data_IF_841336756328
#
_entry.id   IF_841336756328
#
_cell.length_a   1.000
_cell.length_b   1.000
_cell.length_c   1.000
_cell.angle_alpha   90.00
_cell.angle_beta   90.00
_cell.angle_gamma   90.00
#
_symmetry.space_group_name_H-M   'P 1'
#
loop_
_entity.id
_entity.type
_entity.pdbx_description
1 polymer ?
#
# COMPACT_ATOMS: atom_id res chain seq x y z
N UNK A 1 2.11 -68.16 -11.26
CA UNK A 1 1.98 -67.08 -11.79
C UNK A 1 2.67 -65.83 -11.77
N UNK A 2 3.26 -65.20 -12.17
CA UNK A 2 4.38 -64.35 -11.95
C UNK A 2 3.34 -62.81 -12.29
N UNK A 3 2.89 -61.91 -10.90
CA UNK A 3 2.23 -61.03 -11.27
C UNK A 3 3.50 -59.41 -11.52
N UNK A 4 3.06 -59.32 -12.53
CA UNK A 4 4.00 -57.80 -13.13
C UNK A 4 3.13 -56.58 -12.12
N UNK A 5 3.93 -56.17 -11.19
CA UNK A 5 3.44 -54.61 -10.68
C UNK A 5 3.86 -53.49 -12.12
N UNK A 6 2.66 -53.05 -12.09
CA UNK A 6 2.74 -51.62 -13.12
C UNK A 6 3.62 -50.59 -12.06
N UNK A 7 4.60 -49.97 -12.97
CA UNK A 7 5.59 -48.78 -11.77
C UNK A 7 4.30 -47.54 -12.67
N UNK A 8 4.06 -47.51 -11.51
CA UNK A 8 3.55 -45.69 -11.72
C UNK A 8 4.39 -44.54 -12.07
N UNK A 9 4.48 -44.03 -12.99
CA UNK A 9 5.30 -42.57 -12.99
C UNK A 9 4.26 -41.80 -12.35
N UNK A 10 4.87 -41.15 -11.13
CA UNK A 10 4.71 -40.27 -11.20
C UNK A 10 5.27 -38.90 -11.35
N UNK A 11 4.77 -38.08 -12.11
CA UNK A 11 4.85 -36.95 -12.83
C UNK A 11 4.71 -36.20 -11.80
N UNK A 12 5.93 -35.23 -11.28
CA UNK A 12 6.29 -34.13 -10.27
C UNK A 12 6.22 -33.36 -10.95
N UNK A 13 4.89 -32.53 -11.28
CA UNK A 13 4.87 -31.07 -11.78
C UNK A 13 5.45 -29.79 -10.79
N UNK A 14 6.35 -29.58 -11.42
CA UNK A 14 7.29 -28.68 -10.32
C UNK A 14 6.81 -27.16 -10.89
N UNK A 15 5.77 -26.84 -9.67
CA UNK A 15 5.50 -25.44 -9.86
C UNK A 15 6.39 -24.44 -9.60
N UNK A 16 6.63 -23.64 -10.97
CA UNK A 16 7.43 -22.40 -10.94
C UNK A 16 7.32 -21.14 -9.55
N UNK A 17 7.98 -21.57 -8.80
CA UNK A 17 8.00 -20.65 -7.57
C UNK A 17 8.61 -19.55 -8.05
N UNK A 18 7.74 -18.84 -7.15
CA UNK A 18 8.45 -16.97 -7.66
C UNK A 18 9.74 -16.93 -6.87
N UNK A 19 10.79 -15.89 -7.30
CA UNK A 19 11.98 -15.65 -6.73
C UNK A 19 11.86 -14.96 -5.47
N UNK A 20 13.08 -15.36 -4.15
CA UNK A 20 13.17 -14.06 -3.12
C UNK A 20 13.23 -12.91 -3.30
N UNK A 21 14.36 -13.03 -4.94
CA UNK A 21 14.51 -11.48 -4.87
C UNK A 21 15.42 -11.57 -6.71
N UNK A 22 15.09 -10.54 -7.43
CA UNK A 22 15.62 -10.39 -8.76
C UNK A 22 15.97 -9.38 -9.08
N UNK A 23 16.97 -9.31 -10.36
CA UNK A 23 17.14 -8.34 -10.58
C UNK A 23 18.14 -7.78 -11.99
N UNK A 24 17.65 -6.93 -13.03
CA UNK A 24 17.64 -6.95 -14.02
C UNK A 24 17.08 -5.13 -14.72
N UNK A 25 17.56 -5.15 -15.90
CA UNK A 25 16.63 -3.54 -16.31
C UNK A 25 15.27 -4.29 -16.84
N UNK A 26 14.23 -3.31 -16.14
CA UNK A 26 12.91 -3.93 -15.90
C UNK A 26 12.38 -2.97 -17.53
N UNK A 27 11.48 -3.44 -17.53
CA UNK A 27 10.32 -2.73 -17.92
C UNK A 27 9.13 -2.31 -17.32
N UNK A 28 8.80 -1.19 -17.67
CA UNK A 28 7.66 -0.41 -16.70
C UNK A 28 5.59 -0.25 -17.45
N UNK A 29 5.30 -0.90 -16.53
CA UNK A 29 3.89 -1.14 -17.10
C UNK A 29 2.82 -0.10 -16.73
N UNK A 30 3.21 0.66 -15.62
CA UNK A 30 1.91 1.30 -15.25
C UNK A 30 2.69 2.29 -13.90
N UNK A 31 2.41 2.76 -13.58
CA UNK A 31 3.14 3.72 -11.80
C UNK A 31 3.86 2.86 -10.86
N UNK A 32 2.66 1.72 -10.55
CA UNK A 32 3.83 0.85 -9.13
C UNK A 32 3.83 -0.72 -10.46
N UNK A 33 3.93 -0.93 -11.49
CA UNK A 33 4.63 -2.10 -11.74
C UNK A 33 5.72 -2.39 -12.99
N UNK A 34 6.63 -3.05 -12.33
CA UNK A 34 7.53 -3.64 -12.98
C UNK A 34 7.64 -5.29 -13.86
N UNK A 35 8.46 -5.02 -15.01
CA UNK A 35 8.17 -6.62 -14.98
C UNK A 35 10.17 -6.47 -15.36
N UNK A 36 10.51 -7.60 -14.85
CA UNK A 36 12.39 -8.34 -15.14
C UNK A 36 12.02 -9.80 -15.63
N UNK A 37 12.68 -9.80 -16.52
CA UNK A 37 12.76 -11.11 -17.17
C UNK A 37 11.75 -11.97 -17.09
N UNK A 38 10.84 -11.44 -17.53
CA UNK A 38 9.05 -11.84 -17.77
C UNK A 38 8.06 -11.92 -16.14
N UNK A 39 9.21 -12.01 -15.35
CA UNK A 39 8.35 -11.39 -14.12
C UNK A 39 7.55 -10.07 -13.61
N UNK A 40 6.55 -10.15 -13.63
CA UNK A 40 5.29 -8.85 -13.31
C UNK A 40 5.88 -8.76 -11.40
N UNK A 41 5.87 -7.05 -10.92
CA UNK A 41 6.72 -7.18 -9.81
C UNK A 41 5.53 -6.16 -9.68
N UNK A 42 4.86 -6.41 -8.96
CA UNK A 42 3.86 -5.30 -8.22
C UNK A 42 4.79 -4.55 -7.21
N UNK A 43 4.78 -3.06 -6.85
CA UNK A 43 5.53 -2.17 -5.43
C UNK A 43 4.81 -2.50 -4.49
N UNK A 44 5.32 -2.98 -3.46
CA UNK A 44 4.35 -3.39 -2.06
C UNK A 44 4.68 -2.31 -1.09
N UNK A 45 3.82 -2.29 -0.96
CA UNK A 45 3.28 -0.55 0.32
C UNK A 45 2.66 0.41 -0.63
N UNK A 46 2.46 0.67 -1.78
CA UNK A 46 2.43 1.38 -2.75
C UNK A 46 1.51 1.55 -3.61
N UNK A 47 0.44 2.28 -3.98
CA UNK A 47 -0.72 2.81 -4.96
C UNK A 47 -0.64 3.92 -6.01
N UNK A 48 -0.33 3.67 -7.34
CA UNK A 48 -0.07 4.88 -8.00
C UNK A 48 -1.52 4.51 -8.95
N UNK A 49 -1.43 5.93 -9.11
CA UNK A 49 -2.55 6.48 -10.61
C UNK A 49 -2.47 5.28 -11.61
N UNK A 50 -3.36 5.08 -12.02
CA UNK A 50 -3.99 3.53 -13.21
C UNK A 50 -3.67 4.86 -14.28
N UNK A 51 -2.87 4.23 -15.50
CA UNK A 51 -2.07 4.31 -16.80
C UNK A 51 -2.92 5.42 -17.67
N UNK A 52 -4.52 5.33 -17.26
CA UNK A 52 -5.69 5.83 -17.88
C UNK A 52 -6.38 6.69 -16.87
N UNK A 53 -5.97 6.91 -15.88
CA UNK A 53 -6.15 7.83 -14.56
C UNK A 53 -6.21 9.46 -14.97
N UNK A 54 -7.14 9.96 -15.01
CA UNK A 54 -6.44 11.92 -15.06
C UNK A 54 -6.92 12.70 -13.82
N UNK A 55 -6.37 13.87 -13.43
CA UNK A 55 -6.02 14.10 -12.39
C UNK A 55 -6.37 15.72 -12.62
N UNK A 56 -6.55 16.87 -11.38
CA UNK A 56 -6.97 18.10 -12.12
C UNK A 56 -5.52 18.92 -11.01
N UNK A 57 -4.97 19.82 -11.96
CA UNK A 57 -3.69 20.71 -11.51
C UNK A 57 -3.91 21.95 -11.92
N UNK A 58 -4.14 22.90 -11.20
CA UNK A 58 -4.58 24.57 -11.48
C UNK A 58 -6.29 24.47 -12.62
N UNK A 59 -6.44 23.70 -12.16
CA UNK A 59 -8.31 23.57 -12.71
C UNK A 59 -8.09 23.22 -14.13
N UNK A 60 -7.08 22.16 -14.47
CA UNK A 60 -6.52 21.68 -15.90
C UNK A 60 -6.19 20.27 -15.75
N UNK A 61 -6.54 19.40 -16.75
CA UNK A 61 -6.97 18.00 -16.98
C UNK A 61 -5.73 17.67 -17.30
N UNK A 62 -5.00 16.73 -16.68
CA UNK A 62 -3.36 16.07 -17.04
C UNK A 62 -4.26 14.72 -16.71
N UNK A 63 -2.86 14.31 -17.18
CA UNK A 63 -2.91 12.30 -17.21
C UNK A 63 -1.76 11.86 -15.94
N UNK A 64 -2.39 12.16 -14.46
CA UNK A 64 -1.90 11.60 -13.60
C UNK A 64 -0.86 10.31 -13.90
N UNK A 65 -1.55 9.26 -14.20
CA UNK A 65 -1.09 8.05 -14.37
C UNK A 65 0.04 7.72 -15.07
N UNK A 66 -0.40 7.91 -16.16
CA UNK A 66 0.93 8.52 -17.25
C UNK A 66 1.73 9.00 -17.08
N UNK A 67 1.84 10.03 -16.44
CA UNK A 67 2.54 10.95 -15.40
C UNK A 67 4.00 10.17 -14.42
N UNK A 68 3.17 9.55 -13.46
CA UNK A 68 3.55 8.75 -12.17
C UNK A 68 4.19 7.19 -13.59
N UNK A 69 3.90 6.58 -14.35
CA UNK A 69 4.04 5.20 -15.17
C UNK A 69 6.01 6.29 -15.82
N UNK A 70 5.78 7.39 -16.35
CA UNK A 70 6.38 7.77 -16.88
C UNK A 70 7.90 8.26 -15.97
N UNK A 71 7.63 8.96 -14.96
CA UNK A 71 8.45 8.93 -13.84
C UNK A 71 9.28 7.85 -13.71
N UNK A 72 8.75 6.54 -12.91
CA UNK A 72 9.07 5.83 -12.74
C UNK A 72 10.09 5.15 -14.03
N UNK A 73 9.52 4.90 -15.05
CA UNK A 73 10.47 4.70 -16.25
C UNK A 73 11.86 5.84 -16.86
N UNK A 74 11.55 6.84 -16.18
CA UNK A 74 12.93 7.96 -16.13
C UNK A 74 13.84 7.34 -15.44
N UNK A 75 13.05 7.09 -13.63
CA UNK A 75 14.08 6.47 -12.82
C UNK A 75 15.05 5.00 -13.32
N UNK A 76 14.28 4.31 -13.80
CA UNK A 76 15.15 3.09 -13.75
C UNK A 76 15.59 2.95 -15.30
N UNK A 77 15.18 4.05 -16.15
CA UNK A 77 15.84 3.51 -17.47
C UNK A 77 17.11 3.39 -18.22
N UNK A 78 17.48 2.29 -18.34
CA UNK A 78 18.84 1.98 -18.58
C UNK A 78 19.64 1.36 -17.28
N UNK A 79 19.19 1.11 -16.07
CA UNK A 79 19.76 0.46 -15.12
C UNK A 79 19.31 -0.68 -14.44
N UNK A 80 20.53 -1.52 -13.54
CA UNK A 80 19.73 -2.27 -13.26
C UNK A 80 19.31 -2.69 -11.91
N UNK A 81 18.11 -2.97 -11.51
CA UNK A 81 16.59 -2.67 -10.47
C UNK A 81 16.68 -4.24 -10.15
N UNK A 82 17.17 -4.04 -8.42
CA UNK A 82 17.16 -5.22 -7.36
C UNK A 82 15.72 -5.18 -6.87
N UNK A 83 14.90 -5.93 -6.98
CA UNK A 83 13.28 -6.07 -6.39
C UNK A 83 13.19 -7.50 -5.28
N UNK A 84 13.33 -7.06 -3.96
CA UNK A 84 13.24 -8.10 -2.99
C UNK A 84 11.76 -8.81 -3.16
N UNK A 85 11.52 -9.77 -2.61
CA UNK A 85 9.90 -10.10 -2.73
C UNK A 85 9.62 -10.24 -1.03
N UNK A 86 8.36 -9.43 -0.81
CA UNK A 86 7.82 -9.46 0.12
C UNK A 86 6.47 -10.33 0.47
N UNK A 87 6.16 -10.43 -0.60
CA UNK A 87 4.84 -11.17 -0.82
C UNK A 87 4.84 -11.92 -2.58
N UNK A 88 3.76 -12.88 -2.31
CA UNK A 88 3.00 -12.60 -3.98
C UNK A 88 1.89 -12.94 -3.81
N UNK A 89 0.70 -11.95 -4.97
CA UNK A 89 -0.61 -11.42 -5.11
C UNK A 89 -1.09 -13.10 -5.34
N UNK A 90 -2.46 -12.91 -5.21
CA UNK A 90 -3.64 -13.98 -5.79
C UNK A 90 -3.63 -14.31 -7.30
N UNK A 91 -3.03 -13.49 -7.93
CA UNK A 91 -2.39 -13.50 -9.20
C UNK A 91 -0.90 -14.23 -9.82
N UNK A 92 -0.14 -14.55 -8.72
CA UNK A 92 0.99 -15.51 -9.04
C UNK A 92 1.84 -14.04 -9.15
N UNK A 93 1.74 -12.13 -9.13
CA UNK A 93 2.31 -11.47 -9.03
C UNK A 93 3.54 -11.58 -8.33
N UNK A 94 4.99 -11.23 -8.36
CA UNK A 94 5.73 -11.05 -6.96
C UNK A 94 5.50 -9.43 -6.41
N UNK A 95 5.07 -9.51 -5.11
CA UNK A 95 5.03 -7.79 -4.27
C UNK A 95 6.34 -7.29 -3.91
N UNK A 96 6.92 -6.47 -4.51
CA UNK A 96 8.40 -6.51 -4.22
C UNK A 96 8.47 -4.66 -3.33
N UNK A 97 9.86 -4.92 -2.51
CA UNK A 97 10.57 -3.26 -2.33
C UNK A 97 11.63 -3.87 -3.43
N UNK A 98 11.56 -2.18 -4.51
CA UNK A 98 12.21 -2.59 -5.58
C UNK A 98 13.51 -1.31 -5.10
N UNK A 99 14.80 -1.67 -5.45
CA UNK A 99 15.67 -0.42 -5.08
C UNK A 99 16.62 -0.35 -7.05
N UNK A 100 17.08 0.71 -7.22
CA UNK A 100 17.63 1.62 -8.08
C UNK A 100 19.05 1.67 -7.56
N UNK A 101 20.36 1.36 -7.83
CA UNK A 101 21.44 2.05 -6.72
C UNK A 101 21.44 1.88 -5.43
N UNK A 102 21.42 3.27 -4.59
CA UNK A 102 21.34 3.25 -3.44
C UNK A 102 19.55 4.05 -3.05
N UNK A 103 18.62 4.02 -4.36
CA UNK A 103 17.62 4.74 -4.33
C UNK A 103 16.60 3.22 -4.18
N UNK A 104 15.58 3.79 -3.23
CA UNK A 104 14.43 2.91 -2.89
C UNK A 104 13.05 3.53 -3.69
N UNK A 105 13.08 2.40 -4.33
CA UNK A 105 11.79 2.79 -5.71
C UNK A 105 10.47 3.20 -4.95
N UNK A 106 9.97 2.44 -4.42
CA UNK A 106 8.36 2.42 -3.54
C UNK A 106 8.61 3.86 -3.01
N UNK A 107 9.21 4.39 -1.87
CA UNK A 107 8.97 4.93 -1.31
C UNK A 107 9.86 6.44 -2.23
N UNK A 108 10.41 6.50 -2.87
CA UNK A 108 11.06 7.17 -4.27
C UNK A 108 9.35 8.10 -4.92
N UNK A 109 8.29 7.15 -4.90
CA UNK A 109 7.68 7.53 -5.85
C UNK A 109 6.65 8.34 -5.43
N UNK A 110 6.33 7.43 -3.68
CA UNK A 110 5.84 8.55 -2.87
C UNK A 110 6.26 10.27 -2.72
N UNK A 111 7.88 10.24 -2.25
CA UNK A 111 8.02 11.05 -2.01
C UNK A 111 8.20 12.27 -3.34
N UNK A 112 8.00 11.71 -4.59
CA UNK A 112 7.86 12.77 -5.45
C UNK A 112 6.11 13.00 -5.92
N UNK A 113 5.29 12.31 -4.93
CA UNK A 113 4.06 12.34 -5.25
C UNK A 113 3.50 11.47 -6.79
N UNK A 114 4.23 10.38 -7.14
CA UNK A 114 3.77 9.37 -8.15
C UNK A 114 2.74 8.95 -7.47
N UNK A 115 2.92 8.31 -6.25
CA UNK A 115 2.23 6.96 -5.68
C UNK A 115 1.53 7.35 -4.34
N UNK A 116 0.38 6.61 -3.59
CA UNK A 116 0.78 6.47 -2.19
C UNK A 116 0.57 5.54 -1.73
N UNK A 117 1.01 5.95 -0.54
CA UNK A 117 0.93 4.82 0.35
C UNK A 117 -0.12 3.86 0.65
N UNK A 118 -0.58 2.85 0.27
CA UNK A 118 -1.42 1.92 0.40
C UNK A 118 -1.16 0.93 1.61
N UNK A 119 -1.97 1.60 2.94
CA UNK A 119 -2.27 1.23 4.44
C UNK A 119 -2.54 -0.14 4.20
N UNK A 120 -3.77 -0.89 3.63
CA UNK A 120 -4.00 -1.93 4.08
C UNK A 120 -2.69 -2.69 3.63
N UNK A 121 -2.06 -2.62 2.33
CA UNK A 121 -1.17 -3.74 2.29
C UNK A 121 0.52 -3.48 2.33
N UNK A 122 0.19 -2.74 3.70
CA UNK A 122 2.01 -2.07 4.16
C UNK A 122 2.43 -0.81 3.85
N UNK A 123 2.20 0.07 3.74
CA UNK A 123 1.88 1.21 3.07
C UNK A 123 2.47 1.93 4.26
N UNK A 124 2.53 1.98 5.38
CA UNK A 124 2.31 2.61 6.53
C UNK A 124 4.04 3.21 7.16
N UNK A 125 5.09 2.08 6.33
CA UNK A 125 6.28 2.66 6.11
C UNK A 125 6.28 4.18 5.11
N UNK A 126 5.67 4.20 4.23
CA UNK A 126 5.87 5.35 3.57
C UNK A 126 4.84 6.60 3.62
N UNK A 127 4.00 6.48 4.96
CA UNK A 127 3.53 7.80 5.50
C UNK A 127 4.57 8.89 5.75
N UNK A 128 5.56 8.90 6.22
CA UNK A 128 6.63 10.16 6.44
C UNK A 128 6.80 10.68 4.92
N UNK A 129 7.09 10.21 3.71
CA UNK A 129 7.43 10.20 2.48
C UNK A 129 6.26 10.82 1.30
N UNK A 130 4.67 10.30 2.48
CA UNK A 130 3.82 11.42 1.79
C UNK A 130 3.40 12.54 2.16
N UNK A 131 3.72 12.97 3.26
CA UNK A 131 4.08 14.10 4.63
C UNK A 131 4.50 15.09 3.84
N UNK A 132 5.48 14.91 3.23
CA UNK A 132 6.85 15.23 2.94
C UNK A 132 6.43 15.99 1.55
N UNK A 133 5.58 14.99 0.63
CA UNK A 133 4.97 15.17 -0.70
C UNK A 133 4.15 16.47 -0.71
N UNK A 134 3.04 16.14 -0.02
CA UNK A 134 1.97 17.10 0.64
C UNK A 134 2.40 18.55 0.85
N UNK A 135 3.93 18.37 1.58
CA UNK A 135 3.97 19.75 2.50
C UNK A 135 4.74 20.37 1.28
N UNK A 136 4.84 19.81 0.26
CA UNK A 136 6.00 20.52 -0.69
C UNK A 136 4.81 20.65 -2.05
N UNK A 137 3.79 20.25 -2.49
CA UNK A 137 2.46 20.05 -3.04
C UNK A 137 2.96 19.33 -4.07
N UNK A 138 3.76 18.16 -4.09
CA UNK A 138 4.18 17.46 -5.05
C UNK A 138 3.67 16.30 -6.10
N UNK A 139 3.68 16.61 -7.24
CA UNK A 139 2.82 15.55 -7.98
C UNK A 139 1.59 14.84 -7.96
N UNK A 140 0.74 14.36 -7.49
CA UNK A 140 -0.41 14.19 -7.18
C UNK A 140 -1.63 15.47 -6.11
N UNK A 141 -0.58 15.40 -5.24
CA UNK A 141 -0.07 16.45 -4.11
C UNK A 141 -0.20 17.86 -4.27
N UNK A 142 -0.17 18.48 -5.85
CA UNK A 142 -0.18 19.60 -6.75
C UNK A 142 -1.47 20.16 -7.04
N UNK A 143 -2.51 19.35 -7.21
CA UNK A 143 -3.88 19.55 -7.35
C UNK A 143 -5.13 19.02 -6.80
N UNK A 144 -5.76 17.95 -7.79
CA UNK A 144 -6.68 17.09 -6.79
C UNK A 144 -7.33 15.92 -7.72
N UNK A 145 -7.15 14.94 -6.96
CA UNK A 145 -7.06 13.67 -7.32
C UNK A 145 -8.31 12.76 -6.88
N UNK A 146 -8.29 11.91 -7.24
CA UNK A 146 -9.38 10.46 -6.83
C UNK A 146 -8.35 9.89 -6.36
N UNK A 147 -8.60 8.88 -5.35
CA UNK A 147 -7.18 7.96 -4.95
C UNK A 147 -6.86 6.76 -5.81
N UNK A 148 -6.08 6.29 -5.95
CA UNK A 148 -6.05 5.23 -7.04
C UNK A 148 -7.14 3.71 -7.13
N UNK A 149 -6.96 3.30 -5.61
CA UNK A 149 -7.59 2.15 -5.43
C UNK A 149 -9.46 2.63 -5.65
N UNK A 150 -9.85 4.04 -4.99
CA UNK A 150 -10.92 4.47 -5.38
C UNK A 150 -11.66 4.77 -7.17
N UNK A 151 -10.68 4.81 -7.98
CA UNK A 151 -10.70 5.32 -9.67
C UNK A 151 -10.57 3.67 -9.76
N UNK A 152 -10.49 2.66 -9.24
CA UNK A 152 -10.34 1.23 -9.44
C UNK A 152 -11.57 0.83 -9.87
N UNK A 153 -12.77 1.47 -8.82
CA UNK A 153 -14.00 1.13 -8.46
C UNK A 153 -15.23 1.82 -9.05
N UNK A 154 -14.66 3.25 -9.21
CA UNK A 154 -15.38 4.05 -9.92
C UNK A 154 -14.88 4.99 -10.75
N UNK A 155 -14.63 4.58 -12.15
CA UNK A 155 -13.60 5.51 -12.71
C UNK A 155 -14.18 7.37 -13.45
N UNK A 156 -15.21 7.03 -13.14
CA UNK A 156 -16.16 8.64 -13.45
C UNK A 156 -16.60 9.39 -12.39
N UNK A 157 -15.90 9.14 -11.12
CA UNK A 157 -16.15 10.17 -9.69
C UNK A 157 -15.27 11.26 -10.11
N UNK A 158 -15.79 12.50 -9.72
CA UNK A 158 -14.99 13.23 -9.85
C UNK A 158 -13.10 13.65 -9.29
N UNK A 159 -12.44 13.95 -9.50
CA UNK A 159 -11.04 14.18 -8.66
C UNK A 159 -11.45 15.04 -7.52
N UNK A 160 -11.45 14.85 -6.42
CA UNK A 160 -11.39 15.33 -5.35
C UNK A 160 -9.98 15.52 -4.62
N UNK A 161 -9.40 16.62 -3.40
CA UNK A 161 -8.34 16.65 -2.49
C UNK A 161 -7.26 15.85 -2.67
N UNK A 162 -8.17 14.24 -2.72
CA UNK A 162 -6.89 13.19 -2.69
C UNK A 162 -7.35 13.21 -0.89
N UNK A 163 -8.62 13.08 -0.51
CA UNK A 163 -8.79 12.69 0.73
C UNK A 163 -7.72 11.20 1.25
N UNK A 164 -7.05 11.60 2.13
CA UNK A 164 -5.91 10.60 2.80
C UNK A 164 -7.02 9.64 3.63
N UNK A 165 -6.80 8.78 2.74
CA UNK A 165 -7.35 7.38 3.90
C UNK A 165 -6.71 7.20 5.11
N UNK A 166 -7.05 8.43 6.19
CA UNK A 166 -7.00 8.42 7.70
C UNK A 166 -7.74 6.69 7.85
N UNK A 167 -7.51 5.76 8.17
CA UNK A 167 -8.12 4.58 8.42
C UNK A 167 -9.25 5.35 9.45
N UNK A 168 -10.33 4.82 8.89
CA UNK A 168 -11.67 5.43 8.88
C UNK A 168 -12.25 6.67 10.25
N UNK A 169 -12.13 7.99 10.11
CA UNK A 169 -12.12 8.63 11.20
C UNK A 169 -12.85 7.57 12.20
N UNK A 170 -12.10 7.47 13.11
CA UNK A 170 -12.49 7.05 14.95
C UNK A 170 -13.78 8.31 15.17
N UNK A 171 -14.83 7.87 15.33
CA UNK A 171 -15.93 8.77 15.45
C UNK A 171 -15.25 9.99 16.36
N UNK A 172 -15.32 11.20 15.46
CA UNK A 172 -15.05 12.81 16.36
C UNK A 172 -15.78 12.85 17.78
N UNK A 173 -15.21 12.56 18.71
CA UNK A 173 -15.99 12.36 20.23
C UNK A 173 -16.02 13.81 20.39
N UNK A 174 -16.82 14.75 19.47
CA UNK A 174 -17.11 16.01 20.40
C UNK A 174 -17.72 15.86 21.70
N UNK A 175 -16.74 15.73 22.34
CA UNK A 175 -17.02 15.83 24.55
C UNK A 175 -15.88 15.94 24.88
N UNK A 176 -15.10 17.19 25.73
CA UNK A 176 -14.44 17.52 26.07
C UNK A 176 -15.32 17.01 27.70
N UNK A 177 -15.32 15.48 27.59
CA UNK A 177 -16.30 15.28 28.85
C UNK A 177 -14.91 13.59 28.81
N UNK A 178 -14.80 13.70 30.67
CA UNK A 178 -14.01 12.00 30.64
C UNK A 178 -14.76 11.06 30.60
N UNK A 179 -14.72 10.62 29.21
CA UNK A 179 -15.36 9.26 29.39
C UNK A 179 -14.41 7.81 29.90
N UNK A 180 -15.21 7.80 30.95
CA UNK A 180 -14.44 6.51 31.92
C UNK A 180 -15.43 5.27 31.56
N UNK A 181 -15.19 4.31 30.90
CA UNK A 181 -15.99 3.00 30.79
C UNK A 181 -16.06 2.05 31.82
N UNK A 182 -17.25 1.91 32.17
CA UNK A 182 -17.31 1.28 33.65
C UNK A 182 -16.35 -0.30 33.47
N UNK A 183 -17.03 -1.02 32.02
CA UNK A 183 -16.66 -2.33 31.84
C UNK A 183 -16.31 -2.08 30.21
N UNK A 184 -15.41 -3.39 29.89
CA UNK A 184 -15.21 -2.75 28.44
C UNK A 184 -15.93 -3.63 27.44
N UNK A 185 -17.29 -4.11 27.65
CA UNK A 185 -18.72 -4.36 26.77
C UNK A 185 -18.62 -2.88 26.38
N UNK A 186 -18.99 -1.68 27.50
CA UNK A 186 -19.23 -0.44 27.12
C UNK A 186 -18.29 0.19 26.33
N UNK A 187 -17.31 0.01 26.33
CA UNK A 187 -15.96 0.59 25.85
C UNK A 187 -15.72 -0.17 24.14
N UNK A 188 -15.89 -1.23 23.94
CA UNK A 188 -16.16 -1.79 22.64
C UNK A 188 -17.75 -1.42 21.85
N UNK A 189 -18.78 -1.20 22.61
CA UNK A 189 -20.12 -0.76 22.15
C UNK A 189 -20.29 0.40 21.31
N UNK A 190 -19.01 1.35 22.49
CA UNK A 190 -18.83 2.73 21.71
C UNK A 190 -17.03 2.79 21.03
N UNK A 191 -17.07 1.88 20.14
CA UNK A 191 -16.08 1.38 19.24
C UNK A 191 -14.56 1.86 19.67
N UNK A 192 -14.55 1.79 21.28
CA UNK A 192 -13.24 2.14 21.49
C UNK A 192 -12.50 1.08 22.26
N UNK A 193 -12.30 -0.23 21.66
CA UNK A 193 -11.39 -1.26 22.18
C UNK A 193 -9.93 -0.85 21.69
N UNK A 194 -9.26 -1.44 22.66
CA UNK A 194 -7.86 -0.96 22.48
C UNK A 194 -7.41 0.23 23.41
N UNK A 195 -8.06 0.23 24.53
CA UNK A 195 -7.58 2.01 25.01
C UNK A 195 -6.72 1.74 25.71
N UNK A 196 -5.50 2.55 25.24
CA UNK A 196 -4.25 3.23 26.12
C UNK A 196 -4.33 3.70 27.46
N UNK A 197 -3.43 3.73 28.17
CA UNK A 197 -2.66 4.63 29.12
C UNK A 197 -2.84 6.48 28.96
N UNK A 198 -3.33 7.04 29.56
CA UNK A 198 -3.17 8.76 28.70
C UNK A 198 -4.31 8.50 27.63
N UNK A 199 -4.88 7.88 27.40
CA UNK A 199 -5.81 7.74 26.71
C UNK A 199 -7.73 8.49 27.01
N UNK A 200 -8.31 9.22 26.47
CA UNK A 200 -9.59 9.20 27.30
C UNK A 200 -10.53 8.05 27.42
N UNK A 201 -11.20 7.61 27.92
CA UNK A 201 -11.83 6.37 28.08
C UNK A 201 -11.01 5.72 29.10
N UNK A 202 -9.61 5.54 29.41
CA UNK A 202 -9.08 4.49 30.36
C UNK A 202 -9.29 4.66 31.54
N UNK A 203 -9.34 3.35 32.08
CA UNK A 203 -9.47 3.09 33.74
C UNK A 203 -8.60 1.86 33.42
N UNK A 204 -7.68 1.93 34.96
CA UNK A 204 -6.72 0.68 35.13
C UNK A 204 -7.73 -0.58 35.46
N UNK A 205 -8.93 -0.33 35.47
CA UNK A 205 -9.82 -1.28 35.75
C UNK A 205 -9.89 -2.38 34.15
N UNK A 206 -10.04 -1.62 33.43
CA UNK A 206 -10.13 -2.21 32.02
C UNK A 206 -8.81 -2.47 31.56
N UNK A 207 -8.11 -2.75 32.32
CA UNK A 207 -6.52 -3.12 31.60
C UNK A 207 -6.38 -4.36 32.95
N UNK A 208 -6.34 -5.62 32.45
CA UNK A 208 -6.68 -6.65 33.35
C UNK A 208 -5.06 -7.26 33.55
N UNK A 209 -4.20 -7.57 32.33
CA UNK A 209 -3.23 -8.18 32.67
C UNK A 209 -1.98 -6.84 32.89
N UNK A 210 -2.41 -5.44 32.99
CA UNK A 210 -1.78 -4.42 33.46
C UNK A 210 -0.35 -3.90 32.39
N UNK A 211 -0.62 -4.47 31.04
CA UNK A 211 0.42 -3.87 29.60
C UNK A 211 0.48 -2.53 29.60
N UNK A 212 -0.82 -1.42 29.78
CA UNK A 212 -0.99 -0.27 29.37
C UNK A 212 -2.24 -0.60 28.10
N UNK A 213 -2.92 -1.56 27.83
CA UNK A 213 -4.08 -1.38 26.81
C UNK A 213 -5.04 -2.06 27.78
N UNK A 214 -6.12 -1.26 27.53
CA UNK A 214 -7.55 -1.48 28.17
C UNK A 214 -8.39 -1.67 26.90
N UNK A 215 -9.44 -3.27 27.64
CA UNK A 215 -10.24 -3.72 26.74
C UNK A 215 -10.04 -4.65 25.43
N UNK A 216 -8.53 -5.45 25.72
CA UNK A 216 -7.86 -6.18 24.88
C UNK A 216 -9.40 -7.44 24.96
#
# INVERSE_FOLDING_TARGET
>A
MRFLLPALLLTATAHAQVPASITGIPTVTDGDTLQIRGTKIRLYGVDAPESSQTCLRAGQTYGCGREAAFALADLVRGKNVTCTRQDTDRYGRMVAVCTVGATEINRWLVEQGHALPYLEYGGRVYQDAERRARAARKGLHAGTFQNPWDYRKNPASPPTAGTPRVAAPLPAVSGTGSILYKTCSAARAAGAALVKVGQPGYGKHLDRDNDGIGCE
#
